data_IF_739984155502
#
_entry.id   IF_739984155502
#
_cell.length_a   1.000
_cell.length_b   1.000
_cell.length_c   1.000
_cell.angle_alpha   90.00
_cell.angle_beta   90.00
_cell.angle_gamma   90.00
#
_symmetry.space_group_name_H-M   'P 1'
#
loop_
_entity.id
_entity.type
_entity.pdbx_description
1 polymer ?
#
# COMPACT_ATOMS: atom_id res chain seq x y z
N UNK A 1 -47.67 14.59 -9.90
CA UNK A 1 -46.56 14.16 -11.02
C UNK A 1 -45.32 15.01 -10.72
N UNK A 2 -44.81 14.25 -9.76
CA UNK A 2 -43.35 14.77 -9.55
C UNK A 2 -42.14 14.08 -8.65
N UNK A 3 -42.11 13.00 -7.98
CA UNK A 3 -41.61 12.14 -6.77
C UNK A 3 -41.01 11.24 -7.92
N UNK A 4 -41.88 10.50 -8.67
CA UNK A 4 -40.78 9.45 -9.70
C UNK A 4 -39.95 9.93 -10.40
N UNK A 5 -39.40 11.28 -10.82
CA UNK A 5 -38.36 12.21 -11.58
C UNK A 5 -37.40 12.43 -10.74
N UNK A 6 -37.51 12.57 -9.05
CA UNK A 6 -36.76 13.01 -8.26
C UNK A 6 -36.45 11.68 -7.75
N UNK A 7 -36.75 10.55 -7.66
CA UNK A 7 -37.04 9.52 -7.22
C UNK A 7 -35.42 8.64 -8.16
N UNK A 8 -35.55 8.92 -9.32
CA UNK A 8 -34.80 8.41 -10.43
C UNK A 8 -33.72 9.41 -10.74
N UNK A 9 -33.35 10.85 -10.62
CA UNK A 9 -32.29 11.53 -10.17
C UNK A 9 -31.64 10.89 -8.74
N UNK A 10 -32.01 10.89 -8.00
CA UNK A 10 -31.12 10.24 -6.83
C UNK A 10 -30.76 9.23 -7.13
N UNK A 11 -31.60 8.47 -7.68
CA UNK A 11 -30.75 6.59 -8.08
C UNK A 11 -29.73 6.93 -9.01
N UNK A 12 -29.56 7.66 -10.41
CA UNK A 12 -28.86 8.12 -10.89
C UNK A 12 -27.42 8.57 -10.35
N UNK A 13 -27.84 9.49 -9.32
CA UNK A 13 -26.53 10.08 -8.52
C UNK A 13 -26.46 9.28 -7.79
N UNK A 14 -26.50 8.22 -6.74
CA UNK A 14 -26.11 7.22 -5.98
C UNK A 14 -25.07 6.05 -6.96
N UNK A 15 -26.00 5.92 -8.45
CA UNK A 15 -25.06 4.80 -8.96
C UNK A 15 -23.92 5.64 -9.51
N UNK A 16 -24.07 7.05 -9.89
CA UNK A 16 -22.56 7.85 -10.67
C UNK A 16 -21.77 8.11 -9.13
N UNK A 17 -22.32 8.51 -8.46
CA UNK A 17 -20.95 7.79 -6.96
C UNK A 17 -20.65 6.61 -6.65
N UNK A 18 -21.38 5.53 -6.82
CA UNK A 18 -20.56 4.54 -6.25
C UNK A 18 -19.51 3.79 -7.75
N UNK A 19 -20.08 4.04 -9.20
CA UNK A 19 -19.31 3.75 -10.21
C UNK A 19 -17.60 4.53 -10.11
N UNK A 20 -17.73 5.78 -9.53
CA UNK A 20 -16.94 6.76 -9.14
C UNK A 20 -15.93 6.10 -8.06
N UNK A 21 -16.54 5.41 -6.83
CA UNK A 21 -15.60 5.06 -5.75
C UNK A 21 -15.25 3.51 -6.33
N UNK A 22 -16.23 3.06 -7.31
CA UNK A 22 -15.39 2.17 -7.80
C UNK A 22 -14.04 2.20 -8.20
N UNK A 23 -13.95 3.35 -9.42
CA UNK A 23 -12.93 3.63 -10.13
C UNK A 23 -12.31 4.35 -9.51
N UNK A 24 -12.15 4.77 -8.24
CA UNK A 24 -10.74 5.37 -7.20
C UNK A 24 -10.12 4.32 -6.68
N UNK A 25 -10.68 2.92 -6.00
CA UNK A 25 -10.44 1.50 -5.59
C UNK A 25 -9.70 0.72 -6.91
N UNK A 26 -10.08 1.00 -8.06
CA UNK A 26 -9.48 0.13 -8.91
C UNK A 26 -7.85 1.54 -9.24
N UNK A 27 -8.05 2.03 -8.62
CA UNK A 27 -6.72 2.90 -9.36
C UNK A 27 -5.66 3.29 -8.29
N UNK A 28 -6.33 2.93 -6.91
CA UNK A 28 -5.17 2.91 -5.53
C UNK A 28 -5.30 1.67 -5.71
N UNK A 29 -5.63 0.40 -6.12
CA UNK A 29 -5.01 -0.55 -6.39
C UNK A 29 -3.98 -1.15 -7.48
N UNK A 30 -4.03 -0.33 -8.64
CA UNK A 30 -3.22 0.11 -9.28
C UNK A 30 -1.84 0.85 -8.84
N UNK A 31 -2.11 1.34 -8.12
CA UNK A 31 -0.36 2.21 -7.79
C UNK A 31 -0.38 1.46 -6.57
N UNK A 32 -1.04 1.09 -5.32
CA UNK A 32 -0.01 -0.15 -4.89
C UNK A 32 0.55 -1.56 -5.53
N UNK A 33 0.45 -1.48 -6.48
CA UNK A 33 0.80 -2.72 -7.21
C UNK A 33 2.20 -2.03 -7.73
N UNK A 34 1.90 -0.60 -8.92
CA UNK A 34 3.24 -0.01 -8.73
C UNK A 34 4.22 0.20 -7.88
N UNK A 35 3.91 0.86 -6.39
CA UNK A 35 4.57 0.74 -5.20
C UNK A 35 5.76 -0.16 -4.48
N UNK A 36 4.73 -1.34 -4.57
CA UNK A 36 5.25 -2.53 -4.09
C UNK A 36 6.13 -2.88 -5.67
N UNK A 37 5.83 -3.08 -6.62
CA UNK A 37 7.16 -2.91 -7.58
C UNK A 37 8.12 -2.03 -7.53
N UNK A 38 8.10 -1.16 -7.98
CA UNK A 38 9.34 -0.16 -7.41
C UNK A 38 9.73 -0.36 -6.24
N UNK A 39 9.15 -1.02 -4.84
CA UNK A 39 9.95 -1.12 -3.74
C UNK A 39 10.99 -2.29 -3.98
N UNK A 40 10.57 -4.03 -4.96
CA UNK A 40 11.04 -4.61 -5.03
C UNK A 40 11.99 -4.36 -6.07
N UNK A 41 11.89 -3.31 -7.20
CA UNK A 41 13.34 -3.82 -7.71
C UNK A 41 14.57 -2.53 -7.08
N UNK A 42 13.58 -1.72 -5.75
CA UNK A 42 14.78 -1.14 -5.19
C UNK A 42 15.44 -2.22 -4.33
N UNK A 43 14.96 -3.07 -3.52
CA UNK A 43 15.53 -3.83 -2.78
C UNK A 43 16.22 -5.00 -3.64
N UNK A 44 16.07 -5.19 -4.84
CA UNK A 44 16.47 -6.68 -6.01
C UNK A 44 17.98 -5.71 -6.72
N UNK A 45 17.90 -4.64 -6.50
CA UNK A 45 18.49 -3.91 -7.92
C UNK A 45 20.32 -4.25 -6.67
N UNK A 46 21.25 -4.83 -7.74
CA UNK A 46 22.62 -4.73 -7.39
C UNK A 46 23.12 -6.03 -6.22
N UNK A 47 24.26 -5.71 -5.70
CA UNK A 47 25.14 -6.49 -4.84
C UNK A 47 24.50 -7.63 -4.21
N UNK A 48 25.03 -8.46 -3.28
CA UNK A 48 24.90 -10.15 -2.85
C UNK A 48 23.49 -9.89 -1.93
N UNK A 49 22.68 -10.86 -1.44
CA UNK A 49 22.01 -11.36 -0.51
C UNK A 49 22.02 -10.95 0.49
N UNK A 50 23.13 -9.94 1.18
CA UNK A 50 23.61 -9.46 2.19
C UNK A 50 23.39 -7.84 2.13
N UNK A 51 23.48 -7.31 0.71
CA UNK A 51 22.70 -6.15 0.46
C UNK A 51 21.88 -5.91 0.01
N UNK A 52 20.79 -7.03 -0.16
CA UNK A 52 19.47 -7.11 -0.74
C UNK A 52 18.57 -6.62 0.84
N UNK A 53 19.16 -7.98 1.58
CA UNK A 53 18.41 -7.47 3.13
C UNK A 53 18.74 -6.27 3.82
N UNK A 54 19.86 -5.64 3.58
CA UNK A 54 20.06 -4.18 4.48
C UNK A 54 19.04 -3.24 3.37
N UNK A 55 19.39 -3.67 2.32
CA UNK A 55 17.89 -2.83 1.49
C UNK A 55 16.93 -3.15 2.00
N UNK A 56 16.24 -3.91 2.15
CA UNK A 56 14.92 -4.27 2.69
C UNK A 56 14.64 -3.49 3.80
N UNK A 57 15.40 -4.09 5.03
CA UNK A 57 15.64 -3.16 6.23
C UNK A 57 15.61 -1.64 6.73
N UNK A 58 16.66 -1.60 5.38
CA UNK A 58 15.97 0.37 5.45
C UNK A 58 14.71 0.54 4.93
N UNK A 59 14.23 0.11 3.72
CA UNK A 59 12.97 0.43 3.36
C UNK A 59 11.85 0.37 4.91
N UNK A 60 11.95 -0.98 5.24
CA UNK A 60 10.64 -1.49 5.63
C UNK A 60 10.71 -0.27 6.94
N UNK A 61 11.66 0.00 7.56
CA UNK A 61 12.28 1.25 8.85
C UNK A 61 11.88 2.71 8.05
N UNK A 62 11.85 2.76 6.99
CA UNK A 62 11.87 4.06 6.72
C UNK A 62 10.29 4.43 6.25
N UNK A 63 9.74 2.95 5.91
CA UNK A 63 8.05 3.24 5.94
C UNK A 63 7.33 3.43 7.19
N UNK A 64 8.16 2.45 7.97
CA UNK A 64 7.49 2.40 9.15
C UNK A 64 7.78 4.00 10.14
N UNK A 65 8.64 4.44 10.11
CA UNK A 65 8.85 5.94 10.45
C UNK A 65 8.11 7.05 9.77
N UNK A 66 7.72 6.74 8.56
CA UNK A 66 7.10 7.92 7.89
C UNK A 66 5.80 7.65 8.31
N UNK A 67 5.29 6.75 8.60
CA UNK A 67 4.12 6.05 9.40
C UNK A 67 3.64 6.12 11.02
N UNK A 68 4.79 5.97 11.13
CA UNK A 68 4.72 7.26 12.62
C UNK A 68 4.77 8.46 12.46
N UNK A 69 5.60 8.71 12.10
CA UNK A 69 5.05 10.77 11.93
C UNK A 69 4.37 11.36 11.10
N UNK A 70 3.57 10.50 10.30
CA UNK A 70 2.07 10.89 9.75
C UNK A 70 1.00 10.27 10.60
N UNK A 71 1.60 9.62 11.42
CA UNK A 71 -0.10 9.32 12.57
C UNK A 71 0.02 10.41 13.75
N UNK A 72 0.99 10.82 13.18
CA UNK A 72 0.95 12.10 14.78
C UNK A 72 0.89 13.26 14.48
N UNK A 73 0.26 13.29 12.87
CA UNK A 73 0.18 14.83 12.31
C UNK A 73 -0.99 15.53 12.20
N UNK A 74 -1.47 16.36 12.85
CA UNK A 74 -2.61 17.13 12.96
C UNK A 74 -3.41 16.61 11.16
N UNK A 75 -3.10 16.71 10.60
CA UNK A 75 -3.50 16.23 9.18
C UNK A 75 -4.47 14.83 9.17
N UNK A 76 -4.22 14.13 10.18
CA UNK A 76 -4.55 12.85 10.44
C UNK A 76 -5.95 12.92 11.55
N UNK A 77 -6.17 14.18 12.05
CA UNK A 77 -7.58 13.98 12.61
C UNK A 77 -8.89 13.92 11.80
N UNK A 78 -10.07 13.38 12.29
CA UNK A 78 -11.03 13.07 12.03
C UNK A 78 -10.79 11.55 10.56
N UNK A 79 -10.23 11.24 9.79
CA UNK A 79 -9.44 10.08 9.57
C UNK A 79 -9.44 8.99 9.99
N UNK A 80 -10.22 7.89 9.38
CA UNK A 80 -9.56 6.51 10.02
C UNK A 80 -8.36 6.08 9.13
N UNK A 81 -7.41 5.66 10.64
CA UNK A 81 -5.85 5.93 10.19
C UNK A 81 -5.81 4.33 10.03
N UNK A 82 -6.81 3.12 10.32
CA UNK A 82 -6.68 1.97 9.58
C UNK A 82 -6.61 1.59 8.42
N UNK A 83 -8.17 2.49 7.87
CA UNK A 83 -8.11 2.34 6.49
C UNK A 83 -7.03 3.10 5.57
N UNK A 84 -6.73 4.23 6.13
CA UNK A 84 -5.47 4.63 5.51
C UNK A 84 -4.32 4.43 5.22
N UNK A 85 -3.73 3.70 6.54
CA UNK A 85 -2.55 3.26 6.42
C UNK A 85 -2.34 1.89 5.93
N UNK A 86 -3.42 1.41 5.78
CA UNK A 86 -3.61 -0.11 5.14
C UNK A 86 -2.57 -0.53 4.03
N UNK A 87 -2.57 0.28 3.04
CA UNK A 87 -1.37 0.17 1.57
C UNK A 87 -0.39 0.17 2.44
N UNK A 88 0.26 0.73 3.33
CA UNK A 88 1.40 0.84 3.91
C UNK A 88 2.04 -0.24 4.49
N UNK A 89 1.08 -0.61 5.27
CA UNK A 89 1.04 -1.89 6.18
C UNK A 89 1.36 -3.11 5.12
N UNK A 90 0.52 -3.18 3.90
CA UNK A 90 0.71 -4.27 2.73
C UNK A 90 2.36 -4.12 2.35
N UNK A 91 2.27 -3.20 2.23
CA UNK A 91 4.15 -2.94 1.48
C UNK A 91 4.78 -3.17 3.06
N UNK A 92 5.08 -2.91 3.87
CA UNK A 92 6.20 -3.46 4.98
C UNK A 92 5.49 -4.76 5.52
N UNK A 93 4.74 -5.35 5.32
CA UNK A 93 4.39 -7.00 4.94
C UNK A 93 5.01 -7.60 3.88
N UNK A 94 5.08 -6.75 2.42
CA UNK A 94 5.65 -7.59 1.85
C UNK A 94 6.90 -7.57 1.83
N UNK A 95 7.87 -6.63 2.52
CA UNK A 95 9.11 -6.38 2.71
C UNK A 95 9.38 -7.68 3.79
N UNK A 96 8.69 -7.70 4.47
CA UNK A 96 8.73 -9.00 5.45
C UNK A 96 9.50 -10.24 5.06
N UNK A 97 8.24 -10.19 3.76
CA UNK A 97 8.36 -11.70 3.36
C UNK A 97 9.53 -11.99 2.21
N UNK A 98 10.11 -10.43 1.93
CA UNK A 98 11.12 -10.49 1.01
C UNK A 98 12.42 -10.96 2.00
N UNK A 99 12.84 -9.95 2.84
CA UNK A 99 13.53 -10.50 4.32
C UNK A 99 13.90 -11.75 4.43
N UNK A 100 12.31 -12.51 4.32
CA UNK A 100 12.61 -13.51 5.27
C UNK A 100 12.56 -14.93 3.58
N UNK A 101 12.66 -14.53 2.98
CA UNK A 101 13.45 -15.32 1.57
C UNK A 101 14.45 -14.87 1.21
N UNK A 102 15.09 -13.55 1.69
CA UNK A 102 16.83 -13.22 1.51
C UNK A 102 17.11 -14.75 2.59
N UNK A 103 16.78 -14.27 3.85
CA UNK A 103 17.26 -15.06 4.55
C UNK A 103 17.56 -16.72 4.56
N UNK A 104 16.41 -17.72 3.87
CA UNK A 104 16.63 -18.61 3.25
C UNK A 104 17.51 -18.92 2.60
N UNK A 105 17.99 -18.17 1.25
CA UNK A 105 18.46 -17.89 0.38
C UNK A 105 20.45 -18.26 0.88
N UNK A 106 20.81 -17.53 1.64
CA UNK A 106 21.66 -16.96 2.26
C UNK A 106 22.28 -18.22 3.09
N UNK A 107 21.13 -19.09 4.29
CA UNK A 107 21.35 -20.24 4.60
C UNK A 107 21.78 -21.43 3.90
N UNK A 108 20.93 -21.56 2.22
CA UNK A 108 21.20 -22.61 1.52
C UNK A 108 22.44 -22.68 0.74
N UNK A 109 23.29 -21.47 1.05
CA UNK A 109 24.66 -21.39 0.07
C UNK A 109 25.98 -21.93 1.15
N UNK A 110 25.35 -22.31 2.40
CA UNK A 110 26.38 -23.24 3.12
C UNK A 110 26.29 -24.86 2.75
N UNK A 111 25.85 -25.56 1.55
CA UNK A 111 26.19 -26.60 2.05
C UNK A 111 26.67 -26.88 0.76
#
# INVERSE_FOLDING_TARGET
>A
MNDNSSNMSLLNLLNDMNQTQVKLQNRILGLEMCVKGMALLYILDGGDTSDKRKKAEMLKNTLASLQQGLANDPIMEGLDKDSFFSSAKGIISSIEDIILQLDKLSEGKNE
#
